data_IF_656091117953
#
_entry.id   IF_656091117953
#
_cell.length_a   1.000
_cell.length_b   1.000
_cell.length_c   1.000
_cell.angle_alpha   90.00
_cell.angle_beta   90.00
_cell.angle_gamma   90.00
#
_symmetry.space_group_name_H-M   'P 1'
#
loop_
_entity.id
_entity.type
_entity.pdbx_description
1 polymer ?
#
# COMPACT_ATOMS: atom_id res chain seq x y z
N UNK A 1 -33.92 77.66 19.13
CA UNK A 1 -34.85 77.32 19.44
C UNK A 1 -36.63 76.61 18.92
N UNK A 2 -36.83 75.38 19.58
CA UNK A 2 -37.88 74.64 18.92
C UNK A 2 -38.66 75.03 17.48
N UNK A 3 -39.38 73.92 17.01
CA UNK A 3 -40.20 72.98 17.01
C UNK A 3 -40.52 72.45 15.49
N UNK A 4 -40.85 70.59 15.83
CA UNK A 4 -41.96 70.09 15.11
C UNK A 4 -41.96 70.09 13.48
N UNK A 5 -42.50 68.94 12.84
CA UNK A 5 -42.91 67.32 13.32
C UNK A 5 -43.29 66.72 11.81
N UNK A 6 -43.20 65.85 11.59
CA UNK A 6 -43.56 64.78 10.83
C UNK A 6 -43.01 64.08 9.52
N UNK A 7 -42.37 62.52 9.70
CA UNK A 7 -43.52 61.54 9.88
C UNK A 7 -43.04 60.78 8.76
N UNK A 8 -43.03 59.59 8.93
CA UNK A 8 -42.82 58.48 7.68
C UNK A 8 -41.69 57.36 8.28
N UNK A 9 -42.08 56.11 8.49
CA UNK A 9 -43.04 55.21 8.36
C UNK A 9 -42.09 53.48 7.42
N UNK A 10 -42.50 52.48 8.03
CA UNK A 10 -41.86 51.05 7.50
C UNK A 10 -40.39 50.36 8.63
N UNK A 11 -40.57 49.17 9.17
CA UNK A 11 -41.74 47.85 8.89
C UNK A 11 -40.50 47.20 8.09
N UNK A 12 -39.83 46.04 8.83
CA UNK A 12 -38.98 44.62 8.54
C UNK A 12 -38.39 45.13 8.14
N UNK A 13 -37.19 43.86 7.63
CA UNK A 13 -37.71 42.13 8.16
C UNK A 13 -35.60 41.70 8.55
N UNK A 14 -35.99 40.75 9.59
CA UNK A 14 -35.03 39.61 9.90
C UNK A 14 -34.30 39.02 8.91
N UNK A 15 -33.81 38.72 8.40
CA UNK A 15 -33.17 37.68 7.01
C UNK A 15 -32.27 37.20 8.10
N UNK A 16 -32.80 35.66 8.67
CA UNK A 16 -32.09 34.51 8.35
C UNK A 16 -31.68 33.72 7.61
N UNK A 17 -30.15 33.65 6.91
CA UNK A 17 -29.87 33.29 6.26
C UNK A 17 -29.63 31.54 6.67
N UNK A 18 -30.80 30.70 5.79
CA UNK A 18 -30.57 29.44 5.66
C UNK A 18 -29.22 28.94 5.22
N UNK A 19 -27.90 28.95 5.64
CA UNK A 19 -26.98 27.76 5.22
C UNK A 19 -27.59 26.68 4.97
N UNK A 20 -28.09 26.83 3.59
CA UNK A 20 -28.33 25.24 2.55
C UNK A 20 -26.73 24.19 3.03
N UNK A 21 -26.19 23.59 4.13
CA UNK A 21 -25.57 22.45 4.18
C UNK A 21 -25.75 21.09 2.87
N UNK A 22 -24.87 22.10 1.80
CA UNK A 22 -24.71 21.18 0.34
C UNK A 22 -24.45 19.17 1.10
N UNK A 23 -25.25 18.32 0.51
CA UNK A 23 -24.44 17.15 1.16
C UNK A 23 -23.35 16.77 0.94
N UNK A 24 -21.88 16.59 1.76
CA UNK A 24 -21.08 16.01 1.42
C UNK A 24 -21.32 14.99 0.60
N UNK A 25 -21.09 14.43 -0.26
CA UNK A 25 -20.58 13.74 -1.17
C UNK A 25 -20.04 12.48 -0.58
N UNK A 26 -20.52 11.24 -0.40
CA UNK A 26 -19.81 10.18 0.51
C UNK A 26 -18.54 9.75 -0.48
N UNK A 27 -17.32 9.91 0.14
CA UNK A 27 -15.93 9.53 -0.58
C UNK A 27 -16.54 8.34 -0.84
N UNK A 28 -16.11 8.14 -2.37
CA UNK A 28 -16.18 6.52 -3.05
C UNK A 28 -15.31 5.47 -1.67
N UNK A 29 -16.19 4.64 -1.80
CA UNK A 29 -15.46 3.11 -1.29
C UNK A 29 -14.89 2.64 -2.35
N UNK A 30 -13.74 1.20 -1.53
CA UNK A 30 -13.64 0.68 -2.12
C UNK A 30 -14.39 -0.78 -2.32
N UNK A 31 -14.60 -1.54 -3.32
CA UNK A 31 -15.14 -2.48 -3.32
C UNK A 31 -14.20 -3.58 -4.19
N UNK A 32 -14.30 -4.76 -3.41
CA UNK A 32 -13.65 -5.82 -3.75
C UNK A 32 -14.08 -6.29 -4.78
N UNK A 33 -13.49 -7.10 -6.28
CA UNK A 33 -13.83 -8.01 -7.28
C UNK A 33 -15.55 -8.40 -6.68
N UNK A 34 -15.95 -8.93 -7.87
CA UNK A 34 -17.34 -9.83 -7.79
C UNK A 34 -16.40 -11.52 -7.09
N UNK A 35 -17.47 -11.68 -5.75
CA UNK A 35 -17.05 -13.14 -4.57
C UNK A 35 -15.39 -12.95 -4.07
N UNK A 36 -15.00 -11.86 -3.78
CA UNK A 36 -14.27 -10.97 -2.78
C UNK A 36 -14.78 -10.38 -1.46
N UNK A 37 -14.22 -10.71 -0.58
CA UNK A 37 -14.67 -10.15 0.88
C UNK A 37 -13.75 -9.54 1.39
N UNK A 38 -13.56 -7.90 1.31
CA UNK A 38 -12.59 -7.22 2.55
C UNK A 38 -12.05 -7.89 3.53
N UNK A 39 -10.87 -7.37 4.18
CA UNK A 39 -10.73 -8.11 5.66
C UNK A 39 -10.56 -6.92 6.12
N UNK A 40 -9.48 -5.90 5.52
CA UNK A 40 -8.62 -5.04 6.10
C UNK A 40 -8.46 -3.10 4.92
N UNK A 41 -8.56 -2.63 5.69
CA UNK A 41 -8.36 -1.28 5.33
C UNK A 41 -6.96 -0.70 5.74
N UNK A 42 -6.08 -0.57 5.53
CA UNK A 42 -4.82 0.17 6.08
C UNK A 42 -4.37 1.69 5.67
N UNK A 43 -4.44 2.47 6.21
CA UNK A 43 -3.97 3.66 5.73
C UNK A 43 -2.09 3.84 5.55
N UNK A 44 -1.78 4.00 4.69
CA UNK A 44 -0.34 3.99 4.66
C UNK A 44 0.50 5.58 4.75
N UNK A 45 1.82 5.86 5.06
CA UNK A 45 2.86 6.71 4.63
C UNK A 45 2.77 7.11 2.79
N UNK A 46 3.47 8.37 2.62
CA UNK A 46 3.32 8.42 1.33
C UNK A 46 2.01 8.43 0.43
N UNK A 47 0.96 8.66 1.12
CA UNK A 47 -0.60 8.93 0.69
C UNK A 47 -0.94 7.75 -0.50
N UNK A 48 -1.01 6.52 0.42
CA UNK A 48 -1.22 5.00 -0.11
C UNK A 48 -2.87 4.66 0.49
N UNK A 49 -3.45 4.20 0.67
CA UNK A 49 -4.21 3.67 0.95
C UNK A 49 -4.23 1.97 0.50
N UNK A 50 -4.06 0.84 1.61
CA UNK A 50 -3.93 -0.82 1.37
C UNK A 50 -5.12 -1.04 1.41
N UNK A 51 -6.03 -2.03 0.35
CA UNK A 51 -7.34 -2.94 0.85
C UNK A 51 -7.66 -4.22 0.74
N UNK A 52 -6.82 -4.57 1.48
CA UNK A 52 -6.47 -5.84 1.87
C UNK A 52 -7.80 -6.87 1.93
N UNK A 53 -8.07 -8.03 0.81
CA UNK A 53 -9.36 -8.85 0.48
C UNK A 53 -8.79 -10.35 0.41
N UNK A 54 -9.96 -11.11 0.29
CA UNK A 54 -9.59 -12.83 -0.14
C UNK A 54 -10.90 -12.96 -0.93
N UNK A 55 -10.83 -13.94 -1.61
CA UNK A 55 -11.84 -14.35 -3.10
C UNK A 55 -11.91 -15.78 -2.75
N UNK A 56 -13.42 -16.12 -2.82
CA UNK A 56 -14.11 -17.79 -2.60
C UNK A 56 -13.12 -18.27 -3.79
N UNK A 57 -12.42 -18.01 -4.20
CA UNK A 57 -12.35 -18.90 -6.02
C UNK A 57 -10.81 -19.21 -5.80
N UNK A 58 -9.81 -18.45 -4.72
CA UNK A 58 -8.62 -18.77 -4.52
C UNK A 58 -8.14 -19.95 -3.79
N UNK A 59 -6.62 -20.12 -3.68
CA UNK A 59 -6.97 -21.43 -2.75
C UNK A 59 -6.69 -20.72 -1.05
N UNK A 60 -7.10 -21.71 -0.61
CA UNK A 60 -6.85 -21.18 1.08
C UNK A 60 -5.81 -20.60 1.34
N UNK A 61 -5.47 -19.48 1.93
CA UNK A 61 -4.87 -18.71 2.49
C UNK A 61 -4.20 -17.38 1.66
N UNK A 62 -4.44 -17.60 0.26
CA UNK A 62 -4.64 -17.00 -0.75
C UNK A 62 -5.43 -15.25 -0.11
N UNK A 63 -4.54 -14.18 -0.32
CA UNK A 63 -5.37 -13.19 -0.33
C UNK A 63 -4.84 -12.14 -1.50
N UNK A 64 -5.47 -11.22 -1.13
CA UNK A 64 -4.62 -9.76 -2.69
C UNK A 64 -5.14 -8.46 -1.50
N UNK A 65 -4.07 -7.72 -2.41
CA UNK A 65 -4.14 -6.47 -1.98
C UNK A 65 -4.07 -5.78 -3.25
N UNK A 66 -5.36 -4.28 -3.08
CA UNK A 66 -5.30 -2.94 -3.64
C UNK A 66 -4.66 -1.69 -3.29
N UNK A 67 -3.81 -1.38 -3.72
CA UNK A 67 -3.31 -0.42 -3.72
C UNK A 67 -3.64 1.15 -4.49
N UNK A 68 -4.11 2.22 -3.78
CA UNK A 68 -4.39 3.13 -4.28
C UNK A 68 -3.72 4.92 -3.98
N UNK A 69 -3.78 5.77 -4.44
CA UNK A 69 -3.18 6.87 -4.68
C UNK A 69 -4.37 7.75 -4.67
N UNK A 70 -3.65 8.94 -4.71
CA UNK A 70 -4.53 10.26 -4.78
C UNK A 70 -5.75 10.24 -6.09
N UNK A 71 -5.22 9.43 -6.95
CA UNK A 71 -5.32 9.14 -8.31
C UNK A 71 -6.36 8.23 -8.84
N UNK A 72 -6.58 7.21 -7.19
CA UNK A 72 -6.98 5.79 -7.67
C UNK A 72 -6.08 4.67 -7.68
N UNK A 73 -6.75 3.32 -8.00
CA UNK A 73 -5.63 2.25 -7.72
C UNK A 73 -4.98 2.31 -8.64
N UNK A 74 -3.79 1.59 -8.58
CA UNK A 74 -2.44 1.94 -8.90
C UNK A 74 -1.82 0.34 -9.35
N UNK A 75 -1.93 -0.34 -8.25
CA UNK A 75 -1.24 -1.43 -7.93
C UNK A 75 -2.48 -2.79 -7.04
N UNK A 76 -2.04 -3.83 -7.81
CA UNK A 76 -2.88 -5.17 -7.24
C UNK A 76 -1.36 -6.40 -6.99
N UNK A 77 -1.45 -6.89 -5.47
CA UNK A 77 -0.29 -7.95 -5.78
C UNK A 77 -1.48 -9.06 -4.91
N UNK A 78 -1.15 -10.41 -5.33
CA UNK A 78 -1.51 -11.72 -5.12
C UNK A 78 -0.96 -12.17 -4.37
N UNK A 79 -0.63 -12.62 -2.64
CA UNK A 79 0.17 -13.30 -1.96
C UNK A 79 -0.36 -15.08 -1.46
N UNK A 80 0.16 -15.84 -1.28
CA UNK A 80 -0.59 -16.93 -0.31
C UNK A 80 -0.88 -17.27 0.69
N UNK A 81 -0.55 -18.62 1.28
CA UNK A 81 -0.55 -18.59 2.73
C UNK A 81 1.27 -18.72 3.35
N UNK A 82 1.88 -18.75 2.51
CA UNK A 82 3.00 -19.02 3.10
C UNK A 82 3.55 -17.06 2.66
N UNK A 83 2.99 -16.40 2.29
CA UNK A 83 3.23 -14.58 1.81
C UNK A 83 4.37 -14.81 0.68
N UNK A 84 4.27 -16.02 -0.30
CA UNK A 84 4.90 -15.96 -1.38
C UNK A 84 4.62 -14.84 -2.33
N UNK A 85 5.15 -13.89 -2.86
CA UNK A 85 4.35 -12.92 -3.97
C UNK A 85 4.34 -13.82 -4.88
N UNK A 86 2.95 -14.41 -5.31
CA UNK A 86 2.80 -15.02 -6.35
C UNK A 86 1.91 -14.10 -7.52
N UNK A 87 2.27 -13.21 -7.68
CA UNK A 87 1.25 -11.85 -8.63
C UNK A 87 1.29 -10.45 -8.40
N UNK A 88 2.07 -9.87 -9.08
CA UNK A 88 1.59 -8.80 -9.12
C UNK A 88 1.08 -7.88 -10.63
N UNK A 89 0.04 -6.95 -10.62
CA UNK A 89 -0.22 -6.37 -11.37
C UNK A 89 -0.47 -4.83 -11.63
N UNK A 90 0.63 -4.11 -12.11
CA UNK A 90 0.38 -3.00 -12.28
C UNK A 90 -0.86 -2.52 -13.36
N UNK A 91 -1.81 -1.84 -12.44
CA UNK A 91 -2.91 -0.98 -13.20
C UNK A 91 -2.56 0.18 -14.22
N UNK A 92 -1.45 0.68 -14.38
CA UNK A 92 -1.27 1.40 -15.20
C UNK A 92 -0.90 1.25 -16.72
N UNK A 93 0.10 -0.03 -16.76
CA UNK A 93 0.89 -0.50 -18.34
C UNK A 93 0.24 -1.77 -18.42
N UNK A 94 -0.28 -2.33 -17.77
CA UNK A 94 -1.20 -3.98 -17.86
C UNK A 94 0.01 -4.57 -17.49
N UNK A 95 1.14 -4.45 -16.78
CA UNK A 95 2.67 -5.65 -16.68
C UNK A 95 1.90 -6.27 -15.34
N UNK A 96 1.76 -7.80 -15.77
CA UNK A 96 1.37 -8.85 -14.82
C UNK A 96 3.06 -9.44 -14.67
N UNK A 97 3.07 -9.78 -13.14
CA UNK A 97 4.42 -10.47 -13.06
C UNK A 97 4.09 -11.53 -12.41
N UNK A 98 4.61 -12.27 -12.38
CA UNK A 98 4.39 -14.20 -11.65
C UNK A 98 5.38 -14.70 -11.09
N UNK A 99 5.53 -15.44 -9.63
CA UNK A 99 6.08 -16.54 -9.32
C UNK A 99 6.07 -17.41 -10.46
N UNK A 100 6.94 -18.08 -10.79
CA UNK A 100 7.86 -19.09 -11.19
C UNK A 100 8.01 -20.27 -10.04
N UNK A 101 7.24 -20.62 -9.54
CA UNK A 101 7.25 -21.11 -8.20
C UNK A 101 8.18 -22.87 -8.82
N UNK A 102 8.00 -23.40 -9.93
CA UNK A 102 8.61 -24.85 -10.09
C UNK A 102 10.57 -24.06 -10.72
N UNK A 103 10.33 -23.19 -11.20
CA UNK A 103 11.65 -22.52 -11.11
C UNK A 103 12.77 -21.81 -10.12
N UNK A 104 11.71 -21.55 -9.36
CA UNK A 104 12.38 -21.10 -8.21
C UNK A 104 13.37 -21.96 -7.60
N UNK A 105 14.84 -22.00 -7.59
CA UNK A 105 15.44 -22.70 -6.16
C UNK A 105 14.59 -22.52 -4.62
N UNK A 106 14.52 -21.51 -4.40
CA UNK A 106 14.02 -21.50 -3.52
C UNK A 106 13.15 -20.41 -2.40
N UNK A 107 11.51 -20.85 -2.52
CA UNK A 107 10.26 -19.69 -2.54
C UNK A 107 10.47 -19.61 -1.25
N UNK A 108 9.89 -17.78 -0.71
CA UNK A 108 10.32 -16.88 0.21
C UNK A 108 8.91 -17.96 1.62
N UNK A 109 9.11 -18.13 2.70
CA UNK A 109 8.57 -18.92 3.48
C UNK A 109 7.73 -18.23 4.36
N UNK A 110 7.06 -18.05 4.98
CA UNK A 110 6.22 -17.34 6.16
C UNK A 110 6.38 -17.85 7.15
N UNK A 111 6.05 -19.49 7.16
CA UNK A 111 6.00 -20.18 8.29
C UNK A 111 7.56 -20.30 8.87
N UNK A 112 9.04 -20.53 7.73
CA UNK A 112 10.07 -20.70 8.69
C UNK A 112 10.66 -19.19 9.40
N UNK A 113 10.18 -18.01 8.58
CA UNK A 113 10.28 -16.70 9.17
C UNK A 113 9.59 -16.91 10.65
N UNK A 114 8.91 -17.20 10.84
CA UNK A 114 7.86 -17.16 11.94
C UNK A 114 8.63 -18.28 12.68
N UNK A 115 9.10 -19.31 12.62
CA UNK A 115 9.61 -20.41 13.30
C UNK A 115 11.07 -20.35 13.81
N UNK A 116 11.77 -19.37 12.98
CA UNK A 116 13.29 -19.18 13.00
C UNK A 116 14.12 -17.93 13.05
N UNK A 117 13.03 -17.26 13.08
CA UNK A 117 13.59 -15.86 12.92
C UNK A 117 14.19 -15.70 11.60
N UNK A 118 14.40 -16.25 10.85
CA UNK A 118 15.12 -15.91 9.26
C UNK A 118 14.44 -16.81 8.25
N UNK A 119 14.38 -16.24 7.16
CA UNK A 119 13.95 -17.11 6.21
C UNK A 119 14.95 -16.20 4.88
N UNK A 120 15.57 -17.54 4.25
CA UNK A 120 16.93 -16.64 2.97
C UNK A 120 15.79 -17.54 1.77
N UNK A 121 15.71 -16.67 0.21
CA UNK A 121 15.19 -17.09 -0.48
C UNK A 121 15.99 -16.76 -1.49
N UNK A 122 15.70 -17.66 -2.73
CA UNK A 122 15.90 -17.60 -3.93
C UNK A 122 14.73 -18.14 -4.87
N UNK A 123 13.93 -17.07 -5.74
CA UNK A 123 12.80 -17.37 -6.17
C UNK A 123 12.78 -16.38 -7.52
N UNK A 124 12.06 -17.05 -8.58
CA UNK A 124 12.20 -16.54 -9.59
C UNK A 124 11.03 -15.63 -10.37
N UNK A 125 10.50 -14.72 -10.58
CA UNK A 125 9.91 -13.70 -11.48
C UNK A 125 9.42 -13.97 -13.16
N UNK A 126 8.46 -13.73 -13.15
CA UNK A 126 7.67 -14.16 -14.82
C UNK A 126 7.09 -12.51 -15.15
N UNK A 127 7.28 -11.74 -16.14
CA UNK A 127 6.41 -10.52 -16.61
C UNK A 127 5.55 -11.67 -17.69
N UNK A 128 4.26 -11.05 -18.22
CA UNK A 128 3.71 -11.40 -19.22
C UNK A 128 4.41 -10.74 -20.68
N UNK A 129 5.24 -9.98 -20.51
CA UNK A 129 5.94 -9.56 -21.20
C UNK A 129 7.47 -10.16 -21.63
N UNK A 130 7.53 -11.25 -20.80
CA UNK A 130 8.41 -11.97 -21.13
C UNK A 130 10.03 -11.80 -20.17
N UNK A 131 10.27 -10.73 -19.38
CA UNK A 131 10.58 -10.33 -18.13
C UNK A 131 11.06 -11.33 -17.37
N UNK A 132 12.67 -11.77 -16.78
CA UNK A 132 12.48 -12.62 -15.93
C UNK A 132 13.67 -12.09 -15.09
N UNK A 133 13.27 -11.97 -13.83
CA UNK A 133 13.71 -11.45 -12.78
C UNK A 133 14.18 -12.86 -11.44
N UNK A 134 15.19 -12.64 -11.15
CA UNK A 134 15.59 -13.52 -9.98
C UNK A 134 16.04 -12.95 -8.63
N UNK A 135 15.38 -13.39 -7.45
CA UNK A 135 15.36 -12.38 -6.17
C UNK A 135 16.15 -13.65 -4.96
N UNK A 136 17.30 -13.01 -4.92
CA UNK A 136 18.34 -13.62 -3.99
C UNK A 136 17.97 -13.06 -2.69
N UNK A 137 17.69 -13.41 -1.44
CA UNK A 137 17.45 -12.41 0.06
C UNK A 137 17.27 -12.99 0.58
N UNK A 138 16.72 -12.54 2.06
CA UNK A 138 16.52 -12.76 3.58
C UNK A 138 15.18 -11.70 4.06
N UNK A 139 14.67 -12.34 4.70
CA UNK A 139 13.91 -11.77 5.58
C UNK A 139 14.64 -12.23 7.10
N UNK A 140 14.21 -11.10 8.35
CA UNK A 140 14.75 -11.18 9.35
C UNK A 140 14.15 -10.55 10.95
N UNK A 141 13.34 -10.91 11.36
CA UNK A 141 12.42 -10.67 12.60
C UNK A 141 13.58 -10.26 13.64
N UNK A 142 13.91 -8.59 13.64
CA UNK A 142 14.58 -8.18 14.84
C UNK A 142 14.62 -8.79 16.17
N UNK A 143 13.33 -9.27 16.64
CA UNK A 143 13.12 -9.70 17.59
C UNK A 143 12.16 -8.54 18.45
N UNK A 144 11.87 -7.24 17.98
CA UNK A 144 11.92 -5.95 18.11
C UNK A 144 9.75 -6.17 17.94
N UNK A 145 9.25 -5.82 18.68
CA UNK A 145 7.26 -5.73 18.54
C UNK A 145 7.68 -4.35 18.77
N UNK A 146 6.27 -4.13 17.85
CA UNK A 146 5.83 -2.06 17.69
C UNK A 146 3.89 -2.39 17.80
N UNK A 147 2.99 -1.76 17.67
CA UNK A 147 2.00 -1.85 17.49
C UNK A 147 1.85 -0.31 17.21
N UNK A 148 0.86 -0.41 15.75
CA UNK A 148 0.17 0.47 15.09
C UNK A 148 -1.27 0.37 14.88
N UNK A 149 -1.65 1.68 15.68
CA UNK A 149 -3.83 1.02 15.55
C UNK A 149 -4.21 -0.16 16.29
N UNK A 150 -3.48 0.30 17.72
CA UNK A 150 -3.64 -1.45 18.47
C UNK A 150 -3.39 -2.32 17.53
N UNK A 151 -2.80 -2.49 16.75
CA UNK A 151 -2.68 -4.26 15.76
C UNK A 151 -1.26 -4.08 16.60
N UNK A 152 -1.15 -5.20 17.01
CA UNK A 152 0.61 -5.99 16.74
C UNK A 152 1.23 -6.20 15.86
N UNK A 153 2.49 -6.16 15.87
CA UNK A 153 3.48 -6.10 14.70
C UNK A 153 4.76 -6.83 15.17
N UNK A 154 5.42 -7.39 14.39
CA UNK A 154 6.88 -7.00 14.08
C UNK A 154 7.53 -6.67 13.24
N UNK A 155 9.12 -6.26 14.05
CA UNK A 155 10.12 -6.04 13.13
C UNK A 155 10.80 -6.60 12.38
N UNK A 156 10.58 -6.32 10.84
CA UNK A 156 11.49 -7.64 10.04
C UNK A 156 12.40 -6.62 9.40
N UNK A 157 13.90 -6.99 9.39
CA UNK A 157 14.96 -6.68 8.13
C UNK A 157 14.91 -7.32 6.71
N UNK A 158 15.36 -7.05 6.19
CA UNK A 158 15.06 -7.77 4.67
C UNK A 158 16.51 -7.05 3.98
N UNK A 159 16.93 -7.76 2.99
CA UNK A 159 17.88 -7.38 2.03
C UNK A 159 17.75 -8.22 0.71
N UNK A 160 17.79 -7.85 -0.12
CA UNK A 160 17.47 -8.78 -1.29
C UNK A 160 18.75 -7.98 -2.74
N UNK A 161 18.93 -9.13 -3.57
CA UNK A 161 19.92 -8.53 -4.84
C UNK A 161 18.41 -9.12 -6.01
N UNK A 162 18.83 -8.31 -6.84
CA UNK A 162 17.42 -8.60 -8.14
C UNK A 162 18.63 -8.75 -9.24
N UNK A 163 19.04 -10.04 -9.82
CA UNK A 163 19.44 -10.58 -11.02
C UNK A 163 18.30 -10.50 -12.46
N UNK A 164 18.92 -10.11 -13.87
CA UNK A 164 18.37 -10.70 -14.73
C UNK A 164 18.40 -12.29 -15.28
N UNK A 165 17.90 -12.48 -16.46
CA UNK A 165 18.09 -14.06 -16.77
C UNK A 165 19.50 -14.40 -17.10
N UNK A 166 20.19 -13.79 -17.50
CA UNK A 166 21.88 -13.62 -17.42
C UNK A 166 22.62 -13.61 -16.12
N UNK A 167 21.92 -13.34 -15.09
CA UNK A 167 22.44 -13.54 -14.06
C UNK A 167 23.64 -12.50 -13.70
N UNK A 168 23.41 -11.05 -14.09
CA UNK A 168 23.49 -9.72 -13.93
C UNK A 168 22.94 -9.49 -12.76
N UNK A 169 23.56 -8.60 -11.79
CA UNK A 169 23.08 -7.58 -10.54
C UNK A 169 22.18 -6.79 -11.36
N UNK A 170 20.85 -6.20 -11.24
CA UNK A 170 20.38 -5.28 -12.13
C UNK A 170 19.59 -3.80 -10.84
N UNK A 171 19.15 -4.79 -9.36
CA UNK A 171 19.13 -4.05 -8.20
C UNK A 171 19.48 -4.64 -7.36
N UNK A 172 19.61 -3.63 -5.89
CA UNK A 172 19.33 -4.52 -4.69
C UNK A 172 18.19 -3.29 -3.65
N UNK A 173 17.73 -4.43 -2.60
CA UNK A 173 16.69 -3.86 -2.28
C UNK A 173 17.19 -3.58 -0.47
N UNK A 174 17.12 -3.10 0.27
CA UNK A 174 17.15 -3.69 1.82
C UNK A 174 16.22 -2.25 2.42
N UNK A 175 15.97 -3.17 3.93
CA UNK A 175 15.01 -1.71 4.69
C UNK A 175 14.81 -2.62 5.89
N UNK A 176 13.46 -1.89 6.11
CA UNK A 176 13.03 -2.37 7.33
C UNK A 176 11.43 -2.45 6.62
N UNK A 177 10.45 -4.14 7.39
CA UNK A 177 9.18 -4.41 7.15
C UNK A 177 8.69 -4.41 9.11
N UNK A 178 7.31 -4.57 8.78
CA UNK A 178 6.87 -5.14 9.89
C UNK A 178 5.33 -6.03 9.74
N UNK A 179 5.51 -7.08 10.62
CA UNK A 179 4.78 -8.02 9.47
C UNK A 179 3.75 -8.26 11.15
N UNK A 180 2.58 -8.78 10.42
CA UNK A 180 1.36 -9.48 11.44
C UNK A 180 1.14 -10.39 11.02
N UNK A 181 1.62 -11.39 12.42
CA UNK A 181 1.46 -12.65 12.15
C UNK A 181 -0.18 -13.24 12.22
N UNK A 182 -0.96 -12.20 12.27
CA UNK A 182 -2.55 -12.82 12.75
C UNK A 182 -3.52 -12.40 11.17
N UNK A 183 -2.59 -11.28 10.38
CA UNK A 183 -3.21 -11.08 9.11
C UNK A 183 -2.22 -11.91 7.83
N UNK A 184 -0.76 -12.49 8.14
CA UNK A 184 -0.42 -13.36 7.77
C UNK A 184 0.55 -12.18 6.61
N UNK A 185 0.99 -10.80 6.62
CA UNK A 185 1.06 -9.87 5.61
C UNK A 185 2.19 -9.37 6.51
N UNK A 186 3.01 -8.66 5.25
CA UNK A 186 4.33 -7.88 5.37
C UNK A 186 4.23 -6.88 5.14
N UNK A 187 3.79 -5.40 5.88
CA UNK A 187 3.55 -4.15 5.57
C UNK A 187 5.37 -3.28 5.66
N UNK A 188 5.48 -2.56 4.61
CA UNK A 188 6.40 -2.08 4.17
C UNK A 188 7.05 -0.51 5.30
N UNK A 189 7.85 -1.06 5.40
CA UNK A 189 8.59 0.74 6.06
C UNK A 189 9.45 1.26 5.44
N UNK A 190 10.45 1.83 5.67
CA UNK A 190 11.52 2.11 4.94
C UNK A 190 12.60 1.74 4.31
N UNK A 191 12.47 1.59 2.86
CA UNK A 191 13.18 0.81 1.89
C UNK A 191 14.30 1.75 1.20
N UNK A 192 15.49 1.49 0.73
CA UNK A 192 16.58 2.00 -0.01
C UNK A 192 16.63 0.72 -1.44
N UNK A 193 16.14 1.90 -2.28
CA UNK A 193 16.60 1.06 -3.66
C UNK A 193 17.69 1.08 -3.99
N UNK A 194 18.48 0.34 -4.75
CA UNK A 194 19.53 1.10 -5.74
C UNK A 194 19.75 0.15 -7.28
N UNK A 195 19.63 0.70 -8.09
CA UNK A 195 19.69 0.24 -9.48
C UNK A 195 21.25 -0.03 -9.86
N UNK A 196 21.43 -0.89 -11.22
CA UNK A 196 22.69 -1.31 -11.80
C UNK A 196 23.70 -0.23 -11.73
N UNK A 197 23.31 1.07 -12.13
CA UNK A 197 23.88 2.21 -11.97
C UNK A 197 24.31 3.29 -11.34
N UNK A 198 23.73 2.66 -9.89
CA UNK A 198 24.25 2.99 -8.45
C UNK A 198 23.55 4.23 -8.21
N UNK A 199 22.10 4.74 -8.84
CA UNK A 199 21.30 5.75 -8.43
C UNK A 199 20.16 4.87 -6.96
N UNK A 200 20.22 5.35 -6.12
CA UNK A 200 19.67 5.36 -4.96
C UNK A 200 18.49 6.11 -4.85
N UNK A 201 17.52 5.55 -4.58
CA UNK A 201 15.98 6.13 -4.09
C UNK A 201 15.72 5.59 -2.35
N UNK A 202 15.23 6.44 -1.15
CA UNK A 202 14.90 5.46 -0.24
C UNK A 202 13.52 6.28 0.44
N UNK A 203 12.93 5.12 0.39
CA UNK A 203 11.21 5.74 0.70
C UNK A 203 10.83 5.12 1.94
N UNK A 204 10.26 5.47 2.43
CA UNK A 204 8.92 5.18 3.62
C UNK A 204 7.17 5.10 3.31
N UNK A 205 6.75 3.90 3.58
CA UNK A 205 4.96 3.35 3.53
C UNK A 205 4.84 2.71 4.16
N UNK A 206 5.17 2.62 5.62
CA UNK A 206 5.00 1.93 6.42
C UNK A 206 3.49 2.43 6.71
N UNK A 207 2.47 1.06 7.95
CA UNK A 207 0.99 1.50 7.86
C UNK A 207 0.85 2.48 9.43
N UNK A 208 -0.49 3.92 8.85
CA UNK A 208 -0.81 4.56 9.60
C UNK A 208 -1.59 4.10 10.64
N UNK A 209 -2.20 3.70 10.11
CA UNK A 209 -4.14 3.16 10.65
C UNK A 209 -4.47 1.88 10.13
N UNK A 210 -5.23 1.20 10.87
CA UNK A 210 -5.84 0.05 10.17
C UNK A 210 -7.38 0.41 10.55
N UNK A 211 -8.06 -0.48 9.51
CA UNK A 211 -9.27 -0.07 9.68
C UNK A 211 -10.25 -1.46 9.53
N UNK A 212 -11.12 -2.08 10.14
CA UNK A 212 -11.58 -3.15 9.78
C UNK A 212 -13.11 -3.30 9.95
N UNK A 213 -13.77 -4.71 9.73
CA UNK A 213 -15.12 -4.54 9.38
C UNK A 213 -16.24 -3.92 10.61
N UNK A 214 -16.80 -2.72 10.06
CA UNK A 214 -17.61 -2.25 11.49
C UNK A 214 -17.13 -0.75 11.80
N UNK A 215 -15.95 -0.63 11.77
CA UNK A 215 -15.11 0.46 11.22
C UNK A 215 -15.40 2.05 10.57
N UNK A 216 -15.28 3.02 10.58
CA UNK A 216 -15.57 4.35 9.98
C UNK A 216 -14.83 4.41 8.99
N UNK A 217 -13.52 3.83 9.08
CA UNK A 217 -12.49 4.42 7.73
C UNK A 217 -12.63 2.73 6.76
N UNK A 218 -13.45 2.16 7.10
CA UNK A 218 -13.28 0.43 6.49
C UNK A 218 -13.47 1.11 5.03
N UNK A 219 -13.07 -0.08 3.86
CA UNK A 219 -13.15 0.50 2.70
C UNK A 219 -12.73 1.66 1.99
N UNK A 220 -11.69 2.81 2.53
CA UNK A 220 -11.92 4.17 2.23
C UNK A 220 -10.99 3.45 1.00
N UNK A 221 -10.84 4.52 -0.50
CA UNK A 221 -10.79 3.93 -1.60
C UNK A 221 -9.16 4.89 -1.76
N UNK A 222 -9.31 6.42 -0.69
CA UNK A 222 -8.51 7.31 -0.60
C UNK A 222 -7.59 7.12 0.43
N UNK A 223 -6.20 7.43 -0.38
CA UNK A 223 -5.62 8.07 1.11
C UNK A 223 -5.82 9.55 1.72
N UNK A 224 -5.21 9.07 3.49
CA UNK A 224 -5.68 10.11 4.04
C UNK A 224 -4.31 10.82 4.80
N UNK A 225 -3.08 10.37 4.40
CA UNK A 225 -2.09 10.73 5.03
C UNK A 225 -0.93 11.06 4.18
N UNK A 226 -0.11 12.37 4.56
CA UNK A 226 1.05 12.69 3.66
C UNK A 226 0.43 13.34 2.04
N UNK A 227 -0.72 13.30 1.98
CA UNK A 227 -1.04 13.73 0.59
C UNK A 227 -0.53 15.03 0.09
N UNK A 228 -0.67 16.50 0.91
CA UNK A 228 -0.18 17.43 0.83
C UNK A 228 1.62 17.27 0.44
N UNK A 229 1.91 16.60 0.82
CA UNK A 229 3.66 16.53 0.77
C UNK A 229 4.30 16.51 -0.34
N UNK A 230 3.29 15.61 -1.26
CA UNK A 230 3.69 15.43 -2.87
C UNK A 230 4.00 16.45 -3.90
N UNK A 231 3.74 18.06 -3.63
CA UNK A 231 3.75 19.04 -4.40
C UNK A 231 5.46 19.42 -4.32
N UNK A 232 6.38 18.88 -3.45
CA UNK A 232 7.60 19.50 -3.06
C UNK A 232 8.74 18.21 -4.00
N UNK A 233 8.58 17.33 -4.59
CA UNK A 233 9.26 16.13 -5.09
C UNK A 233 9.69 15.94 -6.79
N UNK A 234 8.62 17.07 -7.43
CA UNK A 234 8.52 17.13 -8.76
C UNK A 234 10.05 17.67 -9.66
N UNK A 235 11.45 17.40 -9.02
CA UNK A 235 12.45 17.28 -9.93
C UNK A 235 13.58 16.62 -9.87
N UNK A 236 12.92 15.65 -9.16
CA UNK A 236 13.61 14.07 -10.21
C UNK A 236 12.99 13.31 -11.18
N UNK A 237 13.23 13.04 -12.59
CA UNK A 237 12.84 12.10 -12.69
C UNK A 237 12.78 10.86 -11.77
N UNK A 238 11.40 10.88 -11.33
CA UNK A 238 11.03 9.76 -10.43
C UNK A 238 11.26 8.42 -11.30
N UNK A 239 12.51 7.72 -10.81
CA UNK A 239 12.51 6.72 -11.71
C UNK A 239 11.31 5.37 -12.18
N UNK A 240 10.43 5.61 -12.76
CA UNK A 240 9.10 5.68 -12.56
C UNK A 240 8.96 4.36 -12.02
N UNK A 241 7.27 4.60 -11.21
CA UNK A 241 7.21 2.84 -9.80
C UNK A 241 7.21 1.75 -10.48
N UNK A 242 8.05 1.75 -11.95
CA UNK A 242 8.64 0.87 -12.72
C UNK A 242 9.83 0.10 -12.51
N UNK A 243 10.66 1.70 -12.00
CA UNK A 243 12.28 0.67 -11.47
C UNK A 243 12.15 0.23 -9.64
N UNK A 244 11.25 -0.07 -9.37
CA UNK A 244 11.61 -0.37 -7.99
C UNK A 244 10.80 -1.86 -8.22
N UNK A 245 11.13 -2.32 -9.46
CA UNK A 245 11.10 -4.01 -9.98
C UNK A 245 12.22 -4.47 -10.24
#
# INVERSE_FOLDING_TARGET
>A
MLRHRAGLGGILAAIGGLFAALPAAAEPKFTPPPGCTLQTTVQLHACQVANYYTCAGDAPGDQWVSIADGEGAFFVSRTDAETRWMESVSLKDGTVEKLDAAGSRDNASFSTLLATGRDDYDFITRTNTGLVQRFKGFDQLTGESTSIDGVPLERCAFEMEIEDAAGNVVATRKGMQVISRQMRVFFAQTETYENGFGDRVTTTEGPVTFAFPGDADFAAATPQYDCDMMMTDLSLDHPSKEALR
#
